data_IF_612907169261
#
_entry.id   IF_612907169261
#
_cell.length_a   1.000
_cell.length_b   1.000
_cell.length_c   1.000
_cell.angle_alpha   90.00
_cell.angle_beta   90.00
_cell.angle_gamma   90.00
#
_symmetry.space_group_name_H-M   'P 1'
#
loop_
_entity.id
_entity.type
_entity.pdbx_description
1 polymer ?
#
# COMPACT_ATOMS: atom_id res chain seq x y z
N UNK A 1 -35.50 -39.45 -75.28
CA UNK A 1 -35.90 -38.04 -74.69
C UNK A 1 -35.10 -37.51 -73.73
N UNK A 2 -34.11 -36.88 -73.88
CA UNK A 2 -34.09 -36.01 -72.28
C UNK A 2 -34.96 -35.12 -71.96
N UNK A 3 -34.50 -34.61 -71.20
CA UNK A 3 -33.91 -34.56 -69.50
C UNK A 3 -34.53 -34.54 -68.47
N UNK A 4 -33.23 -34.80 -67.18
CA UNK A 4 -34.04 -33.73 -66.28
C UNK A 4 -32.57 -33.92 -65.09
N UNK A 5 -31.88 -32.80 -65.21
CA UNK A 5 -31.01 -32.19 -64.65
C UNK A 5 -31.68 -31.90 -63.20
N UNK A 6 -30.63 -32.58 -62.18
CA UNK A 6 -31.34 -31.98 -60.85
C UNK A 6 -29.68 -32.17 -59.90
N UNK A 7 -28.86 -30.94 -59.95
CA UNK A 7 -28.12 -30.60 -59.36
C UNK A 7 -28.18 -30.82 -57.57
N UNK A 8 -27.28 -31.46 -57.27
CA UNK A 8 -27.73 -31.62 -55.52
C UNK A 8 -26.26 -30.99 -54.83
N UNK A 9 -26.56 -29.71 -54.55
CA UNK A 9 -25.65 -28.82 -53.80
C UNK A 9 -25.17 -29.11 -52.64
N UNK A 10 -24.17 -29.97 -52.22
CA UNK A 10 -23.40 -30.13 -51.06
C UNK A 10 -23.00 -28.89 -50.33
N UNK A 11 -23.84 -28.39 -49.42
CA UNK A 11 -23.93 -27.22 -48.54
C UNK A 11 -23.29 -27.98 -47.18
N UNK A 12 -21.67 -27.71 -47.27
CA UNK A 12 -20.58 -27.87 -45.94
C UNK A 12 -21.39 -26.94 -45.01
N UNK A 13 -21.83 -27.63 -43.97
CA UNK A 13 -21.77 -26.84 -42.77
C UNK A 13 -20.79 -26.91 -42.14
N UNK A 14 -20.58 -26.15 -41.85
CA UNK A 14 -19.15 -26.21 -40.96
C UNK A 14 -19.24 -25.16 -39.62
N UNK A 15 -19.90 -26.25 -38.37
CA UNK A 15 -20.31 -25.90 -37.41
C UNK A 15 -19.41 -25.34 -36.62
N UNK A 16 -18.94 -23.29 -36.36
CA UNK A 16 -17.96 -22.89 -35.41
C UNK A 16 -18.62 -23.14 -33.94
N UNK A 17 -18.38 -24.16 -33.17
CA UNK A 17 -18.48 -24.10 -31.73
C UNK A 17 -17.92 -22.95 -31.40
N UNK A 18 -18.22 -22.09 -31.21
CA UNK A 18 -18.20 -20.88 -30.46
C UNK A 18 -18.47 -21.45 -28.92
N UNK A 19 -17.17 -21.09 -28.14
CA UNK A 19 -17.00 -21.66 -26.65
C UNK A 19 -17.05 -20.23 -26.38
N UNK A 20 -18.65 -20.46 -25.89
CA UNK A 20 -19.41 -19.23 -25.00
C UNK A 20 -19.44 -20.09 -23.47
N UNK A 21 -18.10 -19.75 -23.46
CA UNK A 21 -17.71 -19.91 -21.98
C UNK A 21 -18.38 -18.64 -21.25
N UNK A 22 -19.73 -18.90 -20.73
CA UNK A 22 -20.30 -17.47 -19.79
C UNK A 22 -19.43 -18.04 -18.96
N UNK A 23 -18.69 -17.04 -18.28
CA UNK A 23 -18.08 -16.39 -17.37
C UNK A 23 -19.40 -15.65 -16.63
N UNK A 24 -20.00 -16.33 -16.36
CA UNK A 24 -21.07 -15.97 -15.23
C UNK A 24 -20.36 -15.15 -14.03
N UNK A 25 -19.32 -14.10 -13.91
CA UNK A 25 -18.94 -13.53 -13.02
C UNK A 25 -20.36 -13.15 -12.24
N UNK A 26 -20.11 -14.20 -11.20
CA UNK A 26 -21.01 -13.97 -9.82
C UNK A 26 -20.87 -12.62 -9.57
N UNK A 27 -21.31 -11.77 -9.38
CA UNK A 27 -21.01 -10.39 -8.71
C UNK A 27 -22.29 -10.95 -7.17
N UNK A 28 -21.60 -11.81 -6.89
CA UNK A 28 -21.81 -11.58 -5.07
C UNK A 28 -21.26 -10.53 -4.67
N UNK A 29 -21.70 -9.31 -4.65
CA UNK A 29 -21.58 -8.03 -4.15
C UNK A 29 -21.38 -8.73 -2.82
N UNK A 30 -20.28 -9.06 -1.64
CA UNK A 30 -20.19 -9.49 -0.45
C UNK A 30 -20.45 -8.51 0.40
N UNK A 31 -21.48 -8.36 0.80
CA UNK A 31 -22.03 -7.12 1.58
C UNK A 31 -21.47 -6.89 3.53
N UNK A 32 -20.28 -6.93 3.10
CA UNK A 32 -19.39 -6.64 4.35
C UNK A 32 -20.30 -5.54 5.06
N UNK A 33 -20.51 -6.16 6.54
CA UNK A 33 -20.93 -5.43 7.63
C UNK A 33 -20.38 -3.86 8.21
N UNK A 34 -21.19 -2.55 8.12
CA UNK A 34 -20.48 -1.92 8.62
C UNK A 34 -19.35 -2.13 9.21
N UNK A 35 -18.16 -1.05 9.24
CA UNK A 35 -17.20 -0.80 10.31
C UNK A 35 -16.37 -2.38 10.39
N UNK A 36 -17.23 -3.37 9.42
CA UNK A 36 -15.77 -4.39 9.70
C UNK A 36 -14.42 -4.39 9.80
N UNK A 37 -13.51 -5.52 9.39
CA UNK A 37 -12.44 -5.72 9.25
C UNK A 37 -12.15 -5.46 7.22
N UNK A 38 -11.38 -5.11 6.80
CA UNK A 38 -11.19 -4.57 5.34
C UNK A 38 -10.56 -5.89 5.43
N UNK A 39 -10.33 -6.75 3.61
CA UNK A 39 -9.66 -7.98 3.54
C UNK A 39 -9.56 -7.67 2.06
N UNK A 40 -8.16 -8.47 1.56
CA UNK A 40 -8.45 -8.91 0.01
C UNK A 40 -9.00 -7.76 -1.01
N UNK A 41 -9.55 -7.63 -1.72
CA UNK A 41 -10.02 -6.46 -2.56
C UNK A 41 -10.31 -5.35 -2.04
N UNK A 42 -11.03 -5.14 -0.77
CA UNK A 42 -11.45 -4.63 0.17
C UNK A 42 -10.27 -3.53 0.74
N UNK A 43 -8.92 -3.82 0.40
CA UNK A 43 -7.84 -3.25 1.14
C UNK A 43 -7.46 -1.98 0.13
N UNK A 44 -7.95 -2.63 -1.35
CA UNK A 44 -7.25 -1.89 -2.39
C UNK A 44 -7.48 -0.10 -2.10
N UNK A 45 -8.23 0.36 -2.07
CA UNK A 45 -8.62 1.47 -1.70
C UNK A 45 -8.53 2.10 -0.54
N UNK A 46 -8.16 1.71 0.16
CA UNK A 46 -7.71 2.11 1.81
C UNK A 46 -6.86 3.09 1.29
N UNK A 47 -6.77 4.27 2.68
CA UNK A 47 -5.98 5.21 2.66
C UNK A 47 -6.46 5.99 3.99
N UNK A 48 -5.97 6.00 5.12
CA UNK A 48 -6.51 6.38 6.53
C UNK A 48 -5.25 7.17 6.78
N UNK A 49 -6.02 9.00 6.80
CA UNK A 49 -4.62 9.83 7.55
C UNK A 49 -4.20 9.99 8.50
N UNK A 50 -2.75 10.07 8.27
CA UNK A 50 -2.52 10.16 9.67
C UNK A 50 -1.70 11.64 9.57
N UNK A 51 -1.83 12.46 10.74
CA UNK A 51 -1.64 13.78 10.95
C UNK A 51 -2.56 14.78 11.57
N UNK A 52 -2.42 15.79 12.30
CA UNK A 52 -3.40 16.71 12.73
C UNK A 52 -4.31 17.57 12.00
N UNK A 53 -5.29 18.34 12.38
CA UNK A 53 -6.11 18.92 11.52
C UNK A 53 -5.47 19.80 11.02
N UNK A 54 -5.70 20.37 9.38
CA UNK A 54 -5.12 21.02 8.87
C UNK A 54 -3.30 20.98 8.66
N UNK A 55 -2.88 20.42 9.05
CA UNK A 55 -1.24 19.80 9.26
C UNK A 55 -0.59 19.25 8.22
N UNK A 56 -1.48 18.95 7.00
CA UNK A 56 -1.22 17.53 5.83
C UNK A 56 -1.49 16.66 6.61
N UNK A 57 -0.81 15.62 5.75
CA UNK A 57 -1.09 14.23 5.72
C UNK A 57 -0.14 12.96 5.46
N UNK A 58 0.01 11.91 6.01
CA UNK A 58 0.88 10.80 5.23
C UNK A 58 -0.42 9.57 5.18
N UNK A 59 -0.60 9.09 4.34
CA UNK A 59 -1.96 8.01 4.39
C UNK A 59 -0.99 6.39 4.49
N UNK A 60 -1.75 5.73 5.65
CA UNK A 60 -1.75 4.79 5.89
C UNK A 60 -2.36 4.06 4.89
N UNK A 61 -2.28 2.90 3.95
CA UNK A 61 -2.71 2.03 3.04
C UNK A 61 -3.93 1.06 3.62
N UNK A 62 -4.36 0.14 3.29
CA UNK A 62 -4.31 -1.15 3.63
C UNK A 62 -3.84 -1.89 3.74
N UNK A 63 -2.59 -2.45 2.90
CA UNK A 63 -1.55 -2.62 2.76
C UNK A 63 -0.66 -2.54 3.68
N UNK A 64 -0.79 -1.71 4.17
CA UNK A 64 0.57 -0.94 5.04
C UNK A 64 1.55 -0.13 4.39
N UNK A 65 1.59 -0.11 3.11
CA UNK A 65 2.32 0.51 2.37
C UNK A 65 1.64 2.02 2.77
N UNK A 66 2.69 2.84 2.67
CA UNK A 66 2.47 4.20 2.81
C UNK A 66 2.44 5.11 1.59
N UNK A 67 1.80 6.13 1.43
CA UNK A 67 0.88 7.14 0.55
C UNK A 67 0.24 8.81 0.66
N UNK A 68 0.23 9.32 -0.80
CA UNK A 68 -0.47 10.12 -0.44
C UNK A 68 -0.24 11.48 0.34
N UNK A 69 1.11 11.32 0.21
CA UNK A 69 2.25 12.31 1.16
C UNK A 69 1.88 13.82 1.01
N UNK A 70 1.28 14.68 1.21
CA UNK A 70 0.52 15.90 1.12
C UNK A 70 1.12 16.65 2.53
N UNK A 71 2.46 17.25 1.97
CA UNK A 71 3.14 18.35 3.21
C UNK A 71 3.54 19.66 2.50
N UNK A 72 3.96 20.89 3.20
CA UNK A 72 3.94 22.20 3.33
C UNK A 72 2.41 22.91 2.50
N UNK A 73 1.27 22.51 3.32
CA UNK A 73 0.04 23.08 2.92
C UNK A 73 -0.23 22.68 1.57
N UNK A 74 0.05 21.33 0.83
CA UNK A 74 -0.10 21.15 -0.38
C UNK A 74 -0.63 19.62 -0.77
N UNK A 75 -2.56 20.09 -1.23
CA UNK A 75 -2.78 18.16 -1.08
C UNK A 75 -2.45 17.49 -2.41
N UNK A 76 -1.42 16.65 -2.16
CA UNK A 76 -0.73 15.47 -3.07
C UNK A 76 -1.38 14.65 -2.98
N UNK A 77 -2.36 13.89 -3.35
CA UNK A 77 -2.85 12.75 -3.38
C UNK A 77 -2.88 11.75 -4.49
N UNK A 78 -1.89 12.21 -4.92
CA UNK A 78 -1.08 10.89 -5.58
C UNK A 78 0.37 10.33 -5.43
N UNK A 79 0.96 11.26 -4.79
CA UNK A 79 2.50 11.49 -4.16
C UNK A 79 2.65 10.06 -3.19
N UNK A 80 3.38 9.28 -3.68
CA UNK A 80 3.95 7.52 -2.95
C UNK A 80 5.60 7.76 -3.33
N UNK A 81 5.74 8.30 -1.95
CA UNK A 81 7.38 8.17 -2.17
C UNK A 81 7.96 7.16 -1.98
N UNK A 82 9.30 6.37 -2.22
CA UNK A 82 9.37 4.93 -1.86
C UNK A 82 9.65 5.37 -0.52
N UNK A 83 8.78 4.68 0.36
CA UNK A 83 9.18 4.47 2.08
C UNK A 83 8.02 3.16 2.15
N UNK A 84 9.15 2.71 3.28
CA UNK A 84 8.71 1.09 3.29
C UNK A 84 9.79 0.84 4.90
N UNK A 85 8.53 0.17 5.99
CA UNK A 85 9.36 -0.80 7.22
C UNK A 85 9.90 -1.72 6.27
N UNK A 86 10.73 -3.02 6.85
CA UNK A 86 11.16 -4.66 6.36
C UNK A 86 11.54 -5.03 7.87
N UNK A 87 11.69 -6.27 8.08
CA UNK A 87 12.05 -6.67 8.61
C UNK A 87 12.88 -7.97 8.11
N UNK A 88 14.32 -8.50 9.05
CA UNK A 88 14.77 -9.85 8.59
C UNK A 88 15.40 -10.87 9.40
N UNK A 89 14.43 -11.70 9.49
CA UNK A 89 14.18 -12.82 10.29
C UNK A 89 15.83 -13.27 10.43
N UNK A 90 16.67 -13.72 11.46
CA UNK A 90 17.59 -14.46 11.43
C UNK A 90 17.57 -16.39 11.11
N UNK A 91 18.51 -16.76 10.14
CA UNK A 91 18.59 -18.18 9.84
C UNK A 91 17.08 -18.84 9.05
N UNK A 92 16.37 -17.78 8.22
CA UNK A 92 15.03 -18.13 7.30
C UNK A 92 16.06 -17.56 6.09
N UNK A 93 15.64 -18.52 5.08
CA UNK A 93 15.84 -18.39 3.44
C UNK A 93 15.00 -16.94 2.93
N UNK A 94 13.96 -17.16 3.41
CA UNK A 94 13.22 -16.17 3.02
C UNK A 94 12.79 -15.22 4.30
N UNK A 95 13.62 -14.82 5.24
CA UNK A 95 13.20 -13.72 6.26
C UNK A 95 13.43 -12.70 6.20
N UNK A 96 13.79 -11.91 5.37
CA UNK A 96 13.90 -10.70 4.72
C UNK A 96 12.45 -10.00 3.69
N UNK A 97 11.64 -9.25 4.68
CA UNK A 97 10.32 -8.85 3.91
C UNK A 97 10.27 -7.67 3.94
N UNK A 98 9.40 -6.97 3.12
CA UNK A 98 8.91 -5.19 3.52
C UNK A 98 7.83 -5.73 4.80
N UNK A 99 7.14 -4.60 5.36
CA UNK A 99 6.12 -5.06 6.28
C UNK A 99 5.24 -4.64 6.02
N UNK A 100 4.47 -5.05 4.05
CA UNK A 100 3.61 -4.34 3.78
C UNK A 100 2.70 -5.74 3.35
N UNK A 101 1.33 -6.10 2.85
CA UNK A 101 1.03 -6.59 2.45
C UNK A 101 1.17 -6.64 0.59
N UNK A 102 -0.01 -7.45 0.08
CA UNK A 102 0.25 -7.74 -1.73
C UNK A 102 -0.16 -6.57 -2.12
N UNK A 103 0.99 -6.27 -3.32
CA UNK A 103 0.49 -4.93 -4.14
C UNK A 103 -0.65 -5.15 -4.94
N UNK A 104 -1.67 -4.00 -4.61
CA UNK A 104 -2.98 -3.89 -5.65
C UNK A 104 -3.09 -3.92 -6.89
N UNK A 105 -3.42 -5.06 -7.50
CA UNK A 105 -3.94 -4.94 -8.79
C UNK A 105 -3.33 -3.45 -9.88
N UNK A 106 -4.43 -2.65 -9.60
CA UNK A 106 -4.36 -1.42 -10.00
C UNK A 106 -3.21 -1.07 -10.18
N UNK A 107 -2.27 -0.88 -8.79
CA UNK A 107 -0.92 0.40 -8.93
C UNK A 107 -0.11 -0.76 -9.94
N UNK A 108 -0.16 -1.97 -10.25
CA UNK A 108 1.02 -2.74 -10.71
C UNK A 108 0.43 -2.29 -12.06
N UNK A 109 -1.03 -2.40 -12.69
CA UNK A 109 -1.53 -2.65 -14.37
C UNK A 109 -2.06 -1.16 -14.78
N UNK A 110 -2.37 0.03 -13.33
CA UNK A 110 -2.74 1.38 -13.86
C UNK A 110 -2.09 2.25 -13.59
N UNK A 111 -0.78 2.56 -13.32
CA UNK A 111 0.16 3.40 -12.88
C UNK A 111 0.84 3.38 -13.96
N UNK A 112 1.00 5.42 -13.90
CA UNK A 112 2.18 5.29 -15.08
C UNK A 112 3.45 4.69 -14.72
N UNK A 113 4.45 4.32 -16.02
CA UNK A 113 5.77 3.91 -15.85
C UNK A 113 5.97 2.47 -15.44
N UNK A 114 4.58 1.67 -14.88
CA UNK A 114 4.24 -0.13 -14.17
C UNK A 114 5.20 -0.92 -15.98
N UNK A 115 4.65 -0.73 -16.82
CA UNK A 115 5.04 -1.55 -17.83
C UNK A 115 6.31 -1.47 -18.24
N UNK A 116 7.35 -0.74 -17.07
CA UNK A 116 9.10 -0.27 -17.17
C UNK A 116 9.64 -0.69 -16.00
N UNK A 117 8.57 -1.64 -15.01
CA UNK A 117 8.83 -2.11 -13.88
C UNK A 117 8.80 -1.13 -12.76
N UNK A 118 7.97 -0.30 -13.13
CA UNK A 118 7.84 0.62 -11.60
C UNK A 118 9.04 1.14 -11.04
N UNK A 119 9.44 1.92 -11.70
CA UNK A 119 10.63 2.45 -11.02
C UNK A 119 10.67 3.63 -10.08
N UNK A 120 11.65 3.11 -9.18
CA UNK A 120 11.68 4.14 -7.67
C UNK A 120 10.14 3.57 -6.91
N UNK A 121 9.68 2.20 -6.75
CA UNK A 121 9.17 1.80 -5.95
C UNK A 121 9.74 0.41 -5.25
N UNK A 122 9.05 0.26 -4.32
CA UNK A 122 9.27 -0.94 -3.94
C UNK A 122 8.60 -2.44 -4.14
N UNK A 123 8.02 -2.09 -5.28
CA UNK A 123 7.23 -3.36 -5.57
C UNK A 123 7.71 -4.57 -5.91
N UNK A 124 9.07 -4.44 -6.19
CA UNK A 124 9.69 -6.05 -6.31
C UNK A 124 10.39 -6.44 -5.36
N UNK A 125 10.00 -5.94 -3.90
CA UNK A 125 10.89 -6.83 -2.72
C UNK A 125 9.89 -7.57 -2.42
N UNK A 126 10.28 -8.65 -1.68
CA UNK A 126 9.42 -9.65 -0.97
C UNK A 126 8.48 -9.06 0.21
N UNK A 127 7.59 -9.88 0.54
CA UNK A 127 6.12 -9.54 1.08
C UNK A 127 5.56 -10.16 1.73
N UNK A 128 4.44 -9.28 2.84
CA UNK A 128 3.92 -10.65 3.40
C UNK A 128 2.46 -10.93 2.60
N UNK A 129 2.44 -12.55 2.68
CA UNK A 129 1.29 -13.19 1.88
C UNK A 129 -0.30 -12.11 2.11
N UNK A 130 -0.65 -11.72 3.22
CA UNK A 130 -1.61 -11.30 3.43
C UNK A 130 -1.85 -9.98 4.72
N UNK A 131 -2.95 -9.04 4.60
CA UNK A 131 -2.80 -8.25 5.06
C UNK A 131 -4.45 -7.76 5.29
N UNK A 132 -5.17 -7.22 6.78
CA UNK A 132 -6.15 -6.78 6.93
C UNK A 132 -5.80 -5.66 7.67
N UNK A 133 -6.60 -4.49 7.22
CA UNK A 133 -7.44 -3.71 7.74
C UNK A 133 -8.01 -3.32 8.63
N UNK A 134 -7.59 -2.94 9.57
CA UNK A 134 -9.23 -2.28 10.75
C UNK A 134 -8.95 -0.58 10.96
N UNK A 135 -9.64 0.19 10.89
CA UNK A 135 -10.26 1.54 11.04
C UNK A 135 -11.05 1.68 12.35
N UNK A 136 -10.51 2.18 13.06
CA UNK A 136 -11.32 2.85 14.81
C UNK A 136 -10.38 4.35 14.85
N UNK A 137 -10.84 5.08 14.63
CA UNK A 137 -10.27 6.79 14.35
C UNK A 137 -10.46 7.16 15.85
N UNK A 138 -9.07 7.60 16.31
CA UNK A 138 -7.76 7.95 15.73
C UNK A 138 -6.92 6.97 15.15
N UNK A 139 -7.43 5.62 15.21
CA UNK A 139 -6.23 4.42 15.00
C UNK A 139 -6.61 3.81 13.55
N UNK A 140 -5.66 3.49 12.61
CA UNK A 140 -5.57 2.52 11.75
C UNK A 140 -4.61 1.56 11.58
N UNK A 141 -5.09 0.10 11.78
CA UNK A 141 -4.15 -0.84 12.34
C UNK A 141 -4.23 -1.93 10.89
N UNK A 142 -2.86 -2.40 10.77
CA UNK A 142 -2.51 -3.28 9.59
C UNK A 142 -2.42 -4.37 10.36
N UNK A 143 -3.06 -5.37 10.04
CA UNK A 143 -2.49 -7.07 10.91
C UNK A 143 -1.63 -7.28 9.28
N UNK A 144 -0.24 -7.92 9.46
CA UNK A 144 0.25 -8.71 7.97
C UNK A 144 0.10 -10.41 8.81
N UNK A 145 0.30 -11.74 7.83
CA UNK A 145 0.71 -12.69 8.55
C UNK A 145 1.14 -13.39 6.93
N UNK A 146 2.31 -14.33 7.27
CA UNK A 146 3.34 -14.47 6.37
C UNK A 146 3.56 -16.16 7.05
N UNK A 147 3.36 -17.39 5.87
CA UNK A 147 3.76 -18.72 6.79
C UNK A 147 5.33 -18.87 7.31
N UNK A 148 5.92 -17.89 6.40
CA UNK A 148 7.49 -18.29 6.68
C UNK A 148 8.26 -17.52 7.64
N UNK A 149 7.44 -16.07 7.93
CA UNK A 149 7.51 -15.31 9.01
C UNK A 149 6.93 -15.84 10.73
N UNK A 150 7.59 -16.60 11.70
CA UNK A 150 7.00 -16.90 13.03
C UNK A 150 7.03 -15.21 13.79
N UNK A 151 6.27 -14.50 13.67
CA UNK A 151 5.67 -13.44 14.40
C UNK A 151 4.21 -12.57 14.12
N UNK A 152 3.81 -12.64 14.87
CA UNK A 152 2.30 -11.70 14.52
C UNK A 152 2.54 -10.37 14.94
N UNK A 153 2.88 -9.78 13.75
CA UNK A 153 2.97 -7.85 13.32
C UNK A 153 1.97 -7.08 13.14
N UNK A 154 1.78 -6.26 13.75
CA UNK A 154 0.98 -5.06 13.54
C UNK A 154 1.52 -3.84 13.60
N UNK A 155 1.08 -2.99 12.85
CA UNK A 155 1.50 -1.64 12.52
C UNK A 155 0.04 -0.82 13.03
N UNK A 156 0.51 0.00 13.34
CA UNK A 156 -0.62 0.91 13.83
C UNK A 156 0.15 2.33 13.37
N UNK A 157 -1.10 3.24 12.42
CA UNK A 157 -1.06 4.74 12.51
C UNK A 157 -2.20 5.34 13.06
N UNK A 158 -1.58 6.32 13.48
CA UNK A 158 -2.16 7.48 14.77
C UNK A 158 -2.29 8.20 14.65
N UNK A 159 -2.90 9.72 14.92
CA UNK A 159 -3.00 11.23 14.71
C UNK A 159 -3.30 11.53 15.84
N UNK A 160 -2.73 12.71 16.85
CA UNK A 160 -3.08 13.55 18.21
C UNK A 160 -4.48 13.84 18.38
N UNK A 161 -5.13 13.00 17.54
CA UNK A 161 -6.75 13.74 17.72
C UNK A 161 -7.66 13.10 19.18
N UNK A 162 -7.74 14.36 19.87
CA UNK A 162 -8.17 14.50 21.45
C UNK A 162 -9.30 15.57 20.91
N UNK A 163 -10.41 14.78 21.37
CA UNK A 163 -12.25 15.17 20.98
C UNK A 163 -12.20 16.18 22.28
N UNK A 164 -12.44 17.65 21.90
CA UNK A 164 -12.72 18.74 22.05
C UNK A 164 -11.10 19.91 22.35
N UNK A 165 -10.25 19.32 22.04
CA UNK A 165 -9.03 19.65 22.24
C UNK A 165 -8.65 20.13 21.01
N UNK A 166 -8.80 21.19 19.77
CA UNK A 166 -8.52 21.44 18.84
C UNK A 166 -6.68 21.84 18.38
N UNK A 167 -6.00 22.47 19.38
CA UNK A 167 -4.71 22.77 19.98
C UNK A 167 -3.96 21.41 19.27
N UNK A 168 -4.10 20.61 20.80
CA UNK A 168 -3.36 19.37 20.07
C UNK A 168 -4.27 18.44 19.02
N UNK A 169 -5.25 18.91 18.52
CA UNK A 169 -6.09 17.59 17.43
C UNK A 169 -5.01 18.41 16.28
N UNK A 170 -4.51 19.86 16.14
CA UNK A 170 -4.02 19.84 14.93
C UNK A 170 -2.61 20.26 14.77
N UNK A 171 -1.85 19.65 15.46
CA UNK A 171 -0.78 19.60 15.78
C UNK A 171 -0.04 18.77 14.27
N UNK A 172 1.42 18.73 13.73
CA UNK A 172 1.87 18.47 12.53
C UNK A 172 2.76 17.33 12.83
N UNK A 173 1.82 16.25 13.43
CA UNK A 173 2.31 14.96 14.43
C UNK A 173 1.62 13.80 13.92
N UNK A 174 2.25 12.65 13.80
CA UNK A 174 1.37 11.11 13.88
C UNK A 174 2.52 10.71 13.70
N UNK A 175 2.33 9.52 14.19
CA UNK A 175 2.77 8.19 14.49
C UNK A 175 2.58 7.27 13.12
N UNK A 176 3.74 5.76 13.35
CA UNK A 176 3.45 4.66 12.72
C UNK A 176 4.26 3.76 13.58
N UNK A 177 3.23 3.12 14.60
CA UNK A 177 3.88 1.81 15.99
C UNK A 177 4.28 0.25 15.08
N UNK A 178 5.24 0.01 15.14
CA UNK A 178 5.27 -1.85 14.22
C UNK A 178 5.36 -2.48 15.45
N UNK A 179 4.48 -3.56 15.71
CA UNK A 179 4.32 -4.37 16.77
C UNK A 179 4.99 -5.57 16.34
N UNK A 180 5.58 -6.67 17.06
CA UNK A 180 6.16 -8.03 16.63
C UNK A 180 5.91 -8.59 17.79
N UNK A 181 5.25 -9.41 17.52
CA UNK A 181 5.22 -10.28 18.96
C UNK A 181 5.51 -11.95 18.78
N UNK A 182 6.41 -12.83 19.38
CA UNK A 182 6.80 -14.43 19.21
C UNK A 182 5.66 -14.70 20.09
N UNK A 183 5.25 -15.59 19.76
CA UNK A 183 4.11 -16.24 20.44
C UNK A 183 5.08 -18.08 20.53
N UNK A 184 5.78 -17.91 19.85
CA UNK A 184 6.95 -19.68 19.60
C UNK A 184 7.41 -19.91 20.95
N UNK A 185 7.91 -20.81 21.07
CA UNK A 185 8.88 -21.46 22.21
C UNK A 185 10.61 -21.31 22.08
N UNK A 186 10.61 -21.21 20.75
CA UNK A 186 12.11 -20.48 20.45
C UNK A 186 12.30 -18.82 20.18
N UNK A 187 13.84 -18.59 20.66
CA UNK A 187 13.74 -16.85 20.43
C UNK A 187 13.97 -17.11 19.05
N UNK A 188 13.87 -15.66 18.75
CA UNK A 188 13.67 -15.08 17.29
C UNK A 188 14.68 -13.58 17.68
N UNK A 189 15.87 -13.90 16.87
CA UNK A 189 16.61 -12.31 16.51
C UNK A 189 16.35 -12.31 14.84
N UNK A 190 16.17 -10.99 15.17
CA UNK A 190 15.63 -9.86 14.07
C UNK A 190 16.13 -8.99 14.14
N UNK A 191 16.61 -8.06 12.60
CA UNK A 191 16.06 -6.76 12.17
C UNK A 191 15.27 -6.18 11.87
N UNK A 192 15.00 -5.07 12.47
CA UNK A 192 13.83 -4.08 11.92
C UNK A 192 14.46 -2.67 11.30
N UNK A 193 14.00 -2.52 10.40
CA UNK A 193 14.66 -1.38 9.43
C UNK A 193 13.62 -0.21 8.72
N UNK A 194 13.90 1.20 8.67
CA UNK A 194 13.12 2.16 7.68
C UNK A 194 13.67 2.48 7.36
N UNK A 195 13.33 2.63 5.92
CA UNK A 195 13.74 3.22 4.76
C UNK A 195 12.68 3.84 3.79
N UNK A 196 13.38 5.21 3.65
CA UNK A 196 12.81 6.07 2.56
C UNK A 196 13.84 7.03 1.70
N UNK A 197 13.31 7.65 0.84
CA UNK A 197 13.54 8.16 -0.26
C UNK A 197 13.48 9.69 0.62
N UNK A 198 14.78 10.58 0.19
CA UNK A 198 13.95 12.13 1.14
C UNK A 198 12.71 12.71 0.47
N UNK A 199 11.68 12.56 0.81
CA UNK A 199 10.68 12.82 0.41
C UNK A 199 9.88 14.93 1.06
N UNK A 200 10.99 15.28 1.87
CA UNK A 200 11.16 16.19 1.94
C UNK A 200 11.73 17.52 0.63
N UNK A 201 12.72 16.91 -0.08
CA UNK A 201 13.22 17.19 -0.91
C UNK A 201 12.44 18.67 -1.82
N UNK A 202 12.54 19.67 -2.49
CA UNK A 202 11.75 20.54 -2.81
C UNK A 202 12.80 21.04 -3.89
N UNK A 203 12.15 21.46 -4.75
CA UNK A 203 13.32 22.02 -5.76
C UNK A 203 13.95 23.14 -5.95
N UNK A 204 15.59 23.28 -5.87
CA UNK A 204 16.31 24.66 -5.81
C UNK A 204 16.54 25.09 -4.26
N UNK A 205 15.86 23.84 -3.38
CA UNK A 205 15.95 23.74 -1.83
C UNK A 205 17.70 22.55 -1.62
N UNK A 206 18.39 22.84 -0.52
CA UNK A 206 19.66 21.93 -0.30
C UNK A 206 18.78 21.10 1.02
N UNK A 207 18.93 20.34 0.57
CA UNK A 207 18.16 18.62 0.81
C UNK A 207 19.19 18.31 1.84
N UNK A 208 19.21 18.05 3.42
CA UNK A 208 20.07 16.77 3.93
C UNK A 208 19.05 15.77 4.86
N UNK A 209 19.87 14.93 5.38
CA UNK A 209 19.03 13.24 5.63
C UNK A 209 20.66 13.84 7.28
N UNK A 210 20.09 13.81 8.43
CA UNK A 210 20.62 13.80 9.66
C UNK A 210 20.23 12.65 10.55
N UNK A 211 21.30 11.76 10.83
CA UNK A 211 20.73 10.78 11.70
C UNK A 211 20.63 11.37 13.37
N UNK A 212 19.90 10.32 13.87
CA UNK A 212 19.52 10.27 15.40
C UNK A 212 19.74 9.31 16.11
N UNK A 213 19.57 8.98 17.29
CA UNK A 213 19.32 7.68 17.79
C UNK A 213 18.08 6.54 17.27
N UNK A 214 18.80 5.37 16.70
CA UNK A 214 17.44 4.83 16.10
C UNK A 214 16.56 5.45 14.71
N UNK A 215 17.14 6.53 14.36
CA UNK A 215 16.15 6.66 13.13
C UNK A 215 17.52 7.62 12.09
N UNK A 216 16.61 8.35 11.51
CA UNK A 216 16.93 9.60 11.27
C UNK A 216 16.00 10.89 10.57
N UNK A 217 16.04 12.15 10.56
CA UNK A 217 15.78 13.25 10.07
C UNK A 217 15.59 13.39 8.63
N UNK A 218 14.70 13.78 8.24
CA UNK A 218 14.60 14.10 6.37
C UNK A 218 14.50 15.56 6.29
N UNK A 219 15.46 16.62 6.38
CA UNK A 219 15.11 18.18 6.21
C UNK A 219 15.33 18.64 4.70
N UNK A 220 14.92 20.25 4.72
CA UNK A 220 15.24 20.53 3.44
C UNK A 220 15.85 22.62 4.01
N UNK A 221 17.32 22.84 3.98
CA UNK A 221 16.83 24.13 4.03
C UNK A 221 16.12 25.13 2.95
N UNK A 222 15.77 25.95 4.37
CA UNK A 222 14.81 27.45 3.85
C UNK A 222 15.32 27.94 2.46
N UNK A 223 14.82 28.06 1.41
CA UNK A 223 14.96 28.79 0.25
C UNK A 223 14.59 30.23 0.04
N UNK A 224 15.53 31.69 0.00
CA UNK A 224 15.03 32.37 0.02
C UNK A 224 13.82 32.85 -1.09
N UNK A 225 13.33 32.12 -2.07
CA UNK A 225 12.69 32.24 -3.14
C UNK A 225 11.26 31.29 -2.62
N UNK A 226 11.11 31.14 -2.20
CA UNK A 226 9.74 29.68 -1.55
C UNK A 226 9.89 29.85 -0.08
N UNK A 227 10.34 30.43 0.74
CA UNK A 227 9.81 31.37 2.57
C UNK A 227 9.39 29.45 3.52
N UNK A 228 8.19 29.52 2.76
CA UNK A 228 7.18 28.35 3.03
C UNK A 228 7.21 27.11 2.93
N UNK A 229 8.29 26.50 2.03
CA UNK A 229 8.68 25.34 2.18
C UNK A 229 9.66 24.80 2.79
N UNK A 230 10.14 25.29 4.39
CA UNK A 230 10.79 25.23 5.06
C UNK A 230 9.91 24.33 6.46
#
# INVERSE_FOLDING_TARGET
MKPLINSISFLLLIALYSCTGNKTVNDMTIKREFNDIYRGENLNRVAFPIGGMGAGMICLEGTGAISHVSVYNKPDIFNEPTMFAAISVKGLEHGAKVLEGPIPDWKVFGRPMSARGAPRTSYGFPRFDYAEFEARFPFGMVTLKDEEIPLDITLTGWSPFIPLDEDNSSLPCGALEYKFVNNGSKEVEAIFSYNTVNFMKQPGCKNSIKPISNGFILSNERSKESPELH
#
